data_IF_722470754565
#
_entry.id   IF_722470754565
#
_cell.length_a   1.000
_cell.length_b   1.000
_cell.length_c   1.000
_cell.angle_alpha   90.00
_cell.angle_beta   90.00
_cell.angle_gamma   90.00
#
_symmetry.space_group_name_H-M   'P 1'
#
loop_
_entity.id
_entity.type
_entity.pdbx_description
1 polymer ?
#
# COMPACT_ATOMS: atom_id res chain seq x y z
N UNK A 1 13.36 5.80 -4.83
CA UNK A 1 13.02 4.83 -3.89
C UNK A 1 13.63 4.00 -4.21
N UNK A 2 14.04 3.58 -3.06
CA UNK A 2 14.69 1.85 -2.49
C UNK A 2 13.16 0.97 -3.03
N UNK A 3 13.36 0.02 -4.21
CA UNK A 3 12.63 -1.08 -3.92
C UNK A 3 12.08 -1.81 -2.89
N UNK A 4 13.16 -1.95 -2.00
CA UNK A 4 13.26 -2.57 -0.39
C UNK A 4 12.41 -1.90 0.63
N UNK A 5 12.34 -0.80 0.55
CA UNK A 5 11.07 -0.03 1.82
C UNK A 5 9.86 -0.47 1.74
N UNK A 6 9.32 0.13 0.21
CA UNK A 6 7.91 -0.02 -0.02
C UNK A 6 7.50 -1.51 -0.11
N UNK A 7 7.67 -2.34 -0.26
CA UNK A 7 7.48 -3.51 -0.27
C UNK A 7 7.89 -4.11 0.70
N UNK A 8 8.19 -3.88 1.99
CA UNK A 8 8.51 -4.05 3.28
C UNK A 8 7.05 -3.08 3.97
N UNK A 9 7.26 -1.83 3.95
CA UNK A 9 5.60 -1.34 4.46
C UNK A 9 4.41 -2.18 4.02
N UNK A 10 4.12 -2.25 2.95
CA UNK A 10 3.32 -2.93 2.94
C UNK A 10 2.94 -4.66 3.15
N UNK A 11 3.89 -5.00 3.39
CA UNK A 11 4.26 -6.51 4.00
C UNK A 11 3.91 -6.60 5.21
N UNK A 12 4.37 -5.44 6.22
CA UNK A 12 4.57 -5.45 7.80
C UNK A 12 3.02 -4.95 7.86
N UNK A 13 2.11 -3.82 7.28
CA UNK A 13 1.08 -3.45 7.18
C UNK A 13 -0.52 -5.02 7.32
N UNK A 14 0.11 -5.49 5.98
CA UNK A 14 -0.44 -7.07 5.52
C UNK A 14 -0.73 -7.68 7.11
N UNK A 15 0.59 -8.18 7.78
CA UNK A 15 1.19 -8.78 8.12
C UNK A 15 0.39 -8.62 9.94
N UNK A 16 0.49 -7.34 10.35
CA UNK A 16 -0.13 -6.71 11.34
C UNK A 16 -1.80 -7.01 11.23
N UNK A 17 -2.47 -6.45 10.09
CA UNK A 17 -4.04 -6.82 9.74
C UNK A 17 -4.27 -8.46 10.49
N UNK A 18 -3.77 -9.33 9.36
CA UNK A 18 -3.67 -10.43 9.83
C UNK A 18 -3.66 -10.38 11.62
N UNK A 19 -2.50 -10.00 11.79
CA UNK A 19 -3.06 -10.47 13.55
C UNK A 19 -4.04 -10.44 14.43
N UNK A 20 -4.20 -9.03 14.36
CA UNK A 20 -5.75 -8.52 14.73
C UNK A 20 -7.19 -10.05 14.37
N UNK A 21 -6.93 -10.32 12.88
CA UNK A 21 -8.28 -11.49 13.21
C UNK A 21 -8.12 -12.72 13.47
N UNK A 22 -6.71 -13.11 13.71
CA UNK A 22 -6.16 -14.35 14.39
C UNK A 22 -6.69 -13.98 16.15
N UNK A 23 -6.46 -13.29 16.45
CA UNK A 23 -6.60 -12.98 17.81
C UNK A 23 -8.36 -12.66 18.12
N UNK A 24 -9.06 -12.23 16.89
CA UNK A 24 -10.45 -12.48 17.14
C UNK A 24 -11.15 -13.68 16.92
N UNK A 25 -10.48 -14.48 16.17
CA UNK A 25 -10.60 -16.32 15.50
C UNK A 25 -10.23 -17.06 16.97
N UNK A 26 -9.27 -16.36 17.60
CA UNK A 26 -9.09 -17.63 18.86
C UNK A 26 -9.82 -16.84 20.17
N UNK A 27 -10.46 -15.52 19.97
CA UNK A 27 -11.90 -15.56 21.01
C UNK A 27 -12.71 -16.20 20.96
N UNK A 28 -13.30 -16.34 19.80
CA UNK A 28 -14.42 -17.17 19.10
C UNK A 28 -14.32 -18.55 19.38
N UNK A 29 -12.97 -19.04 19.46
CA UNK A 29 -12.88 -20.49 19.43
C UNK A 29 -12.77 -20.56 21.29
N UNK A 30 -12.73 -19.90 22.26
CA UNK A 30 -12.39 -19.85 23.63
C UNK A 30 -14.03 -19.57 24.09
N UNK A 31 -14.49 -18.55 23.94
CA UNK A 31 -15.95 -18.09 24.04
C UNK A 31 -16.69 -19.69 23.26
N UNK A 32 -16.23 -19.75 22.44
CA UNK A 32 -17.17 -21.33 21.51
C UNK A 32 -17.05 -22.36 22.63
N UNK A 33 -15.80 -22.75 22.72
CA UNK A 33 -15.61 -24.31 23.85
C UNK A 33 -16.49 -24.13 25.22
N UNK A 34 -16.56 -22.98 25.71
CA UNK A 34 -16.76 -22.43 26.90
C UNK A 34 -18.63 -22.51 27.09
N UNK A 35 -19.11 -21.77 25.89
CA UNK A 35 -20.74 -21.53 25.49
C UNK A 35 -21.40 -21.82 24.47
N UNK A 36 -20.49 -21.56 23.53
CA UNK A 36 -21.56 -22.13 22.16
C UNK A 36 -20.99 -22.91 21.06
N UNK A 37 -20.87 -23.87 20.49
CA UNK A 37 -20.91 -24.77 19.43
C UNK A 37 -20.92 -24.13 18.63
N UNK A 38 -21.51 -22.82 17.86
CA UNK A 38 -21.53 -21.97 17.23
C UNK A 38 -20.44 -20.70 16.85
N UNK A 39 -19.97 -20.49 18.27
CA UNK A 39 -18.87 -19.39 18.22
C UNK A 39 -17.60 -20.19 18.14
N UNK A 40 -17.89 -21.60 18.51
CA UNK A 40 -16.76 -22.58 18.05
C UNK A 40 -16.29 -22.86 16.81
N UNK A 41 -17.50 -23.40 15.40
CA UNK A 41 -17.62 -23.08 14.34
C UNK A 41 -17.03 -22.39 13.38
N UNK A 42 -17.78 -20.84 13.90
CA UNK A 42 -17.25 -19.34 13.53
C UNK A 42 -15.83 -19.29 13.51
N UNK A 43 -15.07 -19.24 14.77
CA UNK A 43 -14.05 -18.92 14.89
C UNK A 43 -12.70 -20.06 14.65
N UNK A 44 -13.23 -21.64 14.28
CA UNK A 44 -12.61 -22.27 13.08
C UNK A 44 -12.47 -22.07 12.35
N UNK A 45 -13.70 -21.63 11.69
CA UNK A 45 -13.46 -21.13 9.82
C UNK A 45 -13.06 -19.79 9.45
N UNK A 46 -13.10 -18.86 10.70
CA UNK A 46 -12.22 -17.31 10.58
C UNK A 46 -10.77 -17.85 10.73
N UNK A 47 -9.81 -19.20 11.51
CA UNK A 47 -8.67 -19.03 11.23
C UNK A 47 -8.30 -20.18 9.87
N UNK A 48 -9.25 -20.65 9.66
CA UNK A 48 -9.07 -21.78 8.00
C UNK A 48 -8.61 -20.82 7.09
N UNK A 49 -9.63 -19.79 7.23
CA UNK A 49 -10.08 -18.81 6.26
C UNK A 49 -8.57 -17.82 6.37
N UNK A 50 -8.20 -17.37 7.31
CA UNK A 50 -7.01 -16.80 7.44
C UNK A 50 -5.83 -17.32 7.16
N UNK A 51 -5.66 -18.73 7.24
CA UNK A 51 -4.14 -19.66 6.62
C UNK A 51 -4.23 -19.64 5.64
N UNK A 52 -5.72 -19.68 4.95
CA UNK A 52 -5.45 -20.06 3.05
C UNK A 52 -5.23 -18.24 2.68
N UNK A 53 -6.07 -17.19 3.48
CA UNK A 53 -5.35 -15.64 2.88
C UNK A 53 -3.79 -15.61 2.86
N UNK A 54 -3.69 -16.33 4.16
CA UNK A 54 -2.12 -16.17 4.55
C UNK A 54 -1.05 -16.92 3.51
N UNK A 55 -1.78 -18.11 2.71
CA UNK A 55 -1.21 -18.84 2.10
C UNK A 55 -0.97 -18.36 0.41
N UNK A 56 -2.33 -17.95 0.23
CA UNK A 56 -2.16 -17.66 -0.67
C UNK A 56 -1.41 -16.19 -1.07
N UNK A 57 -1.38 -15.22 -0.10
CA UNK A 57 -0.59 -14.18 0.13
C UNK A 57 1.47 -14.50 -0.02
N UNK A 58 1.37 -15.87 0.73
CA UNK A 58 2.58 -16.49 0.88
C UNK A 58 2.77 -17.05 -0.77
N UNK A 59 2.30 -17.42 -1.51
CA UNK A 59 2.31 -17.76 -2.57
C UNK A 59 2.61 -16.29 -3.58
N UNK A 60 2.13 -15.60 -3.41
CA UNK A 60 2.26 -13.99 -4.34
C UNK A 60 3.44 -13.73 -4.18
N UNK A 61 3.67 -13.48 -2.67
CA UNK A 61 4.88 -12.89 -2.38
C UNK A 61 6.03 -13.74 -2.75
N UNK A 62 5.79 -15.02 -2.68
CA UNK A 62 6.70 -16.18 -3.32
C UNK A 62 6.87 -16.32 -5.04
N UNK A 63 5.97 -15.70 -5.34
CA UNK A 63 6.01 -15.53 -6.92
C UNK A 63 6.68 -13.88 -6.79
N UNK A 64 6.32 -13.20 -6.20
CA UNK A 64 6.31 -11.41 -6.47
C UNK A 64 8.14 -11.76 -5.65
N UNK A 65 9.07 -12.37 -4.59
CA UNK A 65 10.34 -12.96 -4.38
C UNK A 65 10.84 -13.42 -6.07
N UNK A 66 10.52 -14.33 -6.66
CA UNK A 66 10.89 -15.49 -7.87
C UNK A 66 10.82 -14.54 -9.07
N UNK A 67 10.18 -13.53 -9.14
CA UNK A 67 10.19 -12.55 -10.55
C UNK A 67 11.15 -11.39 -9.92
N UNK A 68 11.64 -11.59 -9.41
CA UNK A 68 12.42 -10.26 -8.39
C UNK A 68 14.17 -11.02 -8.01
N UNK A 69 14.55 -12.18 -7.43
CA UNK A 69 15.09 -12.63 -7.13
C UNK A 69 16.62 -12.41 -8.09
N UNK A 70 16.70 -13.00 -8.74
CA UNK A 70 18.14 -13.08 -9.82
C UNK A 70 18.87 -11.89 -10.01
N UNK A 71 18.24 -10.70 -9.74
CA UNK A 71 19.30 -9.44 -10.42
C UNK A 71 19.21 -8.24 -8.96
N UNK A 72 18.58 -8.73 -7.81
CA UNK A 72 18.57 -7.54 -6.54
C UNK A 72 19.49 -8.32 -5.61
N UNK A 73 20.52 -7.36 -5.56
CA UNK A 73 21.60 -8.26 -4.23
C UNK A 73 21.39 -7.59 -2.67
N UNK A 74 20.70 -6.58 -3.00
CA UNK A 74 20.12 -6.28 -1.60
C UNK A 74 18.29 -6.52 -1.19
N UNK A 75 17.71 -6.98 -1.88
CA UNK A 75 16.81 -8.23 -1.55
C UNK A 75 17.38 -9.40 -1.16
N UNK A 76 18.19 -9.91 -1.81
CA UNK A 76 18.69 -11.06 -1.35
C UNK A 76 19.31 -10.97 -0.11
N UNK A 77 20.37 -10.10 0.20
CA UNK A 77 20.63 -9.57 1.59
C UNK A 77 19.52 -9.68 2.38
N UNK A 78 19.19 -9.00 2.39
CA UNK A 78 17.55 -8.95 3.31
C UNK A 78 16.74 -10.39 3.49
N UNK A 79 16.21 -10.62 2.37
CA UNK A 79 16.05 -12.44 2.91
C UNK A 79 16.55 -13.66 3.74
N UNK A 80 18.24 -13.20 3.67
CA UNK A 80 19.49 -13.84 4.42
C UNK A 80 19.10 -13.28 5.43
N UNK A 81 18.82 -12.09 6.14
CA UNK A 81 19.00 -11.49 7.70
C UNK A 81 17.93 -12.16 7.73
N UNK A 82 16.32 -11.86 7.81
CA UNK A 82 15.28 -12.55 7.69
C UNK A 82 15.04 -13.87 7.86
N UNK A 83 15.84 -15.20 7.04
CA UNK A 83 16.29 -16.31 7.08
C UNK A 83 17.01 -16.62 8.29
N UNK A 84 17.99 -15.89 8.72
CA UNK A 84 18.98 -15.96 9.65
C UNK A 84 18.63 -16.33 11.28
N UNK A 85 17.80 -14.29 11.14
CA UNK A 85 17.54 -14.59 12.87
C UNK A 85 16.13 -13.81 12.63
N UNK A 86 14.55 -14.06 12.12
CA UNK A 86 13.54 -13.72 12.24
C UNK A 86 13.04 -12.82 13.53
N UNK A 87 13.39 -13.13 14.00
CA UNK A 87 13.07 -12.40 15.13
C UNK A 87 13.88 -11.07 15.96
N UNK A 88 15.22 -11.43 15.93
CA UNK A 88 15.88 -9.88 15.79
C UNK A 88 15.67 -8.64 14.97
N UNK A 89 15.62 -9.81 13.56
CA UNK A 89 15.22 -8.93 12.22
C UNK A 89 14.01 -7.97 12.50
N UNK A 90 12.87 -8.91 12.76
CA UNK A 90 11.51 -7.71 13.10
C UNK A 90 11.90 -7.28 14.39
N UNK A 91 12.03 -7.23 15.69
CA UNK A 91 12.26 -6.76 16.35
C UNK A 91 12.67 -5.56 15.86
N UNK A 92 13.60 -5.14 15.68
CA UNK A 92 14.43 -4.18 15.49
C UNK A 92 13.97 -3.14 14.73
N UNK A 93 13.01 -3.83 13.78
CA UNK A 93 12.44 -2.81 12.83
C UNK A 93 11.17 -2.11 13.41
N UNK A 94 10.54 -3.03 14.14
CA UNK A 94 9.32 -2.98 14.96
C UNK A 94 9.81 -1.57 15.86
N UNK A 95 11.25 -1.75 16.61
CA UNK A 95 11.18 -0.38 17.27
C UNK A 95 11.83 0.92 16.44
N UNK A 96 12.22 0.56 15.20
CA UNK A 96 12.70 1.45 13.88
C UNK A 96 11.28 2.14 13.71
N UNK A 97 10.23 1.18 13.36
CA UNK A 97 9.19 1.89 12.66
C UNK A 97 8.68 2.52 14.08
N UNK A 98 8.37 2.12 15.46
CA UNK A 98 7.79 2.91 16.75
C UNK A 98 8.46 4.16 16.68
N UNK A 99 9.60 4.00 16.67
CA UNK A 99 10.66 5.70 16.76
C UNK A 99 9.87 6.01 15.86
N UNK A 100 9.74 5.94 14.27
CA UNK A 100 9.53 6.83 13.06
C UNK A 100 8.55 7.41 13.28
N UNK A 101 7.41 6.63 13.21
CA UNK A 101 6.10 6.76 13.71
C UNK A 101 5.41 7.84 14.88
N UNK A 102 6.32 8.12 16.00
CA UNK A 102 5.92 9.36 16.83
C UNK A 102 6.75 10.44 16.10
N UNK A 103 7.75 10.88 15.42
CA UNK A 103 8.36 11.88 14.67
C UNK A 103 7.20 12.85 14.34
N UNK A 104 7.60 14.28 14.59
CA UNK A 104 6.48 15.35 13.72
C UNK A 104 7.45 16.56 13.31
N UNK A 105 6.63 17.05 12.55
CA UNK A 105 7.23 18.89 12.25
C UNK A 105 8.62 19.20 11.87
N UNK A 106 9.65 19.44 12.43
CA UNK A 106 10.75 19.72 12.21
C UNK A 106 11.97 18.42 12.38
N UNK A 107 11.52 17.24 13.30
CA UNK A 107 12.37 16.06 13.62
C UNK A 107 12.03 15.55 12.83
N UNK A 108 11.58 15.05 11.39
CA UNK A 108 11.18 14.34 10.29
C UNK A 108 12.17 14.68 9.94
N UNK A 109 12.36 16.35 9.56
CA UNK A 109 13.54 16.48 8.46
C UNK A 109 14.98 16.27 8.99
N UNK A 110 15.18 15.31 9.69
CA UNK A 110 16.55 14.47 10.05
C UNK A 110 16.46 13.78 9.14
N UNK A 111 15.93 13.03 8.41
CA UNK A 111 15.51 11.80 8.16
C UNK A 111 16.05 12.08 6.51
N UNK A 112 16.40 11.04 6.09
CA UNK A 112 16.98 11.22 4.61
C UNK A 112 15.42 11.54 3.64
N UNK A 113 15.80 11.83 2.74
CA UNK A 113 14.31 11.70 1.89
C UNK A 113 13.45 10.11 1.52
N UNK A 114 14.37 9.91 1.50
CA UNK A 114 13.80 8.49 1.45
C UNK A 114 12.86 8.01 2.51
N UNK A 115 13.63 7.70 3.80
CA UNK A 115 13.15 7.62 4.94
C UNK A 115 11.42 8.68 5.36
N UNK A 116 12.07 9.93 4.95
CA UNK A 116 11.01 11.11 4.98
C UNK A 116 9.65 10.47 4.31
N UNK A 117 9.70 10.40 3.18
CA UNK A 117 8.19 9.72 2.57
C UNK A 117 8.15 8.33 3.03
N UNK A 118 9.03 7.51 3.44
CA UNK A 118 8.43 6.30 3.95
C UNK A 118 7.85 6.38 5.30
N UNK A 119 8.14 7.21 5.95
CA UNK A 119 7.58 7.71 7.68
C UNK A 119 6.16 8.05 7.70
N UNK A 120 6.00 9.66 6.81
CA UNK A 120 4.94 9.75 6.63
C UNK A 120 4.01 9.09 5.81
N UNK A 121 4.07 8.01 4.68
CA UNK A 121 3.35 7.11 4.06
C UNK A 121 2.96 6.26 5.37
N UNK A 122 3.47 5.59 6.38
CA UNK A 122 3.50 4.86 7.40
C UNK A 122 2.39 5.47 8.10
N UNK A 123 2.65 6.82 8.73
CA UNK A 123 2.15 7.28 9.54
C UNK A 123 0.85 7.60 8.75
N UNK A 124 0.34 8.05 7.58
CA UNK A 124 -0.91 7.82 7.06
C UNK A 124 -1.71 6.61 6.67
N UNK A 125 -0.75 5.50 6.85
CA UNK A 125 -1.99 4.97 6.77
C UNK A 125 -2.27 4.00 8.20
N UNK A 126 -1.36 4.15 9.01
CA UNK A 126 -1.88 4.19 10.60
C UNK A 126 -2.96 4.78 10.98
N UNK A 127 -3.24 6.16 10.32
CA UNK A 127 -4.38 6.84 10.49
C UNK A 127 -5.12 6.48 9.66
N UNK A 128 -5.59 5.70 8.06
CA UNK A 128 -6.28 4.88 7.73
C UNK A 128 -7.12 3.89 8.07
N UNK A 129 -5.83 2.87 8.73
CA UNK A 129 -6.42 1.61 9.71
C UNK A 129 -6.91 1.83 11.04
N UNK A 130 -7.43 3.08 11.19
CA UNK A 130 -8.19 3.39 12.23
C UNK A 130 -9.66 3.78 11.93
N UNK A 131 -9.74 4.32 10.90
CA UNK A 131 -10.93 3.86 10.42
C UNK A 131 -11.57 2.79 9.67
N UNK A 132 -12.83 2.00 10.34
CA UNK A 132 -13.37 0.39 10.09
C UNK A 132 -14.26 0.26 8.82
N UNK A 133 -14.34 1.95 8.14
CA UNK A 133 -15.06 2.33 6.92
C UNK A 133 -14.07 2.72 5.75
N UNK A 134 -13.81 1.26 5.09
CA UNK A 134 -12.77 2.23 3.77
C UNK A 134 -13.31 3.13 3.25
N UNK A 135 -14.37 3.29 2.69
CA UNK A 135 -15.21 4.31 1.81
C UNK A 135 -14.69 5.39 2.36
N UNK A 136 -14.67 6.09 3.94
CA UNK A 136 -14.33 6.90 4.80
C UNK A 136 -12.79 7.00 5.14
N UNK A 137 -11.98 6.25 5.16
CA UNK A 137 -10.59 6.42 4.91
C UNK A 137 -10.19 8.29 4.41
N UNK A 138 -10.31 8.77 3.58
CA UNK A 138 -10.09 10.20 2.99
C UNK A 138 -10.34 10.50 4.14
N UNK A 139 -11.52 10.50 4.33
CA UNK A 139 -12.61 12.19 5.57
C UNK A 139 -11.26 12.00 6.68
N UNK A 140 -10.37 11.19 6.64
CA UNK A 140 -9.37 11.51 7.84
C UNK A 140 -8.31 12.34 7.68
N UNK A 141 -8.38 13.02 6.19
CA UNK A 141 -7.28 13.77 6.30
C UNK A 141 -7.58 14.95 5.21
N UNK A 142 -7.03 15.64 5.96
CA UNK A 142 -7.13 17.17 5.58
C UNK A 142 -5.51 18.14 4.58
N UNK A 143 -5.30 19.13 4.20
CA UNK A 143 -4.53 19.87 3.98
C UNK A 143 -3.49 18.66 3.22
N UNK A 144 -1.66 19.13 3.55
CA UNK A 144 -0.76 18.73 3.35
C UNK A 144 -1.05 17.15 3.15
N UNK A 145 -1.34 16.63 4.32
CA UNK A 145 -1.79 15.46 4.38
C UNK A 145 -2.43 14.28 3.69
N UNK A 146 -3.68 15.03 3.60
CA UNK A 146 -4.42 14.63 1.85
C UNK A 146 -3.68 13.69 0.97
N UNK A 147 -3.06 15.18 0.03
CA UNK A 147 -2.41 15.21 -0.57
C UNK A 147 -1.19 14.05 -0.88
N UNK A 148 -0.29 13.78 0.13
CA UNK A 148 0.14 12.88 0.71
C UNK A 148 -0.09 11.36 0.45
N UNK A 149 -1.05 11.39 1.13
CA UNK A 149 -2.00 9.76 1.53
C UNK A 149 -2.51 9.21 0.08
N UNK A 150 -3.19 10.46 -0.96
CA UNK A 150 -3.28 10.15 -2.21
C UNK A 150 -2.74 9.75 -3.32
N UNK A 151 -1.03 10.67 -3.32
CA UNK A 151 -0.10 9.78 -3.98
C UNK A 151 0.66 9.22 -3.86
N UNK A 152 0.84 9.04 -2.22
CA UNK A 152 1.25 7.59 -1.93
C UNK A 152 0.56 6.47 -2.17
N UNK A 153 -0.56 6.23 -2.52
CA UNK A 153 -1.31 5.33 -2.73
C UNK A 153 -1.25 5.31 -4.60
N UNK A 154 -1.59 6.50 -5.08
CA UNK A 154 -1.24 5.87 -7.06
C UNK A 154 -0.13 5.64 -7.17
N UNK A 155 1.16 6.39 -6.26
CA UNK A 155 2.70 5.54 -7.03
C UNK A 155 2.27 4.28 -6.33
N UNK A 156 2.27 3.51 -5.57
CA UNK A 156 2.33 2.65 -4.81
C UNK A 156 1.72 1.27 -5.32
N UNK A 157 0.64 1.55 -5.98
CA UNK A 157 0.01 0.40 -6.88
C UNK A 157 0.80 0.70 -8.33
N UNK A 158 1.03 1.64 -8.64
CA UNK A 158 1.80 1.43 -10.12
C UNK A 158 2.89 0.79 -10.09
N UNK A 159 4.02 1.03 -8.91
CA UNK A 159 5.30 0.59 -8.76
C UNK A 159 4.89 -1.19 -8.46
N UNK A 160 3.60 -1.49 -7.93
CA UNK A 160 3.77 -2.62 -7.59
C UNK A 160 2.84 -3.42 -8.57
N UNK A 161 2.29 -3.05 -9.53
CA UNK A 161 1.45 -3.86 -10.71
C UNK A 161 0.42 -2.60 -11.55
N UNK A 162 1.33 -1.24 -11.50
CA UNK A 162 0.91 -1.02 -12.75
C UNK A 162 -0.19 0.03 -12.42
N UNK A 163 -0.55 0.97 -13.44
CA UNK A 163 -2.10 1.60 -13.37
C UNK A 163 -3.65 0.59 -13.18
N UNK A 164 -3.09 -0.83 -14.11
CA UNK A 164 -4.44 -1.25 -14.29
C UNK A 164 -5.02 -1.77 -12.73
N UNK A 165 -3.56 -2.11 -11.77
CA UNK A 165 -3.77 -2.61 -10.20
C UNK A 165 -4.23 -1.60 -9.64
N UNK A 166 -4.05 -0.31 -9.78
CA UNK A 166 -4.53 1.01 -9.11
C UNK A 166 -6.14 1.04 -9.33
N UNK A 167 -6.27 0.71 -10.30
CA UNK A 167 -7.86 0.43 -10.97
C UNK A 167 -8.78 -0.03 -9.95
N UNK A 168 -8.51 -1.58 -10.17
CA UNK A 168 -8.58 -2.57 -10.00
C UNK A 168 -8.51 -2.67 -8.42
N UNK A 169 -7.87 -2.16 -7.22
CA UNK A 169 -7.46 -2.55 -5.78
C UNK A 169 -8.28 -1.41 -5.33
N UNK A 170 -9.06 -1.63 -3.91
CA UNK A 170 -9.78 -0.40 -3.67
C UNK A 170 -8.95 1.18 -3.29
N UNK A 171 -7.64 0.92 -3.34
CA UNK A 171 -6.70 2.10 -3.72
C UNK A 171 -7.53 3.22 -4.94
N UNK A 172 -8.66 2.42 -5.21
CA UNK A 172 -9.10 3.41 -6.60
C UNK A 172 -10.08 4.34 -6.16
N UNK A 173 -10.41 4.05 -4.90
CA UNK A 173 -11.21 5.52 -4.11
C UNK A 173 -10.58 7.00 -3.75
N UNK A 174 -9.74 6.80 -3.96
CA UNK A 174 -8.54 8.49 -4.47
C UNK A 174 -8.20 8.85 -5.75
N UNK A 175 -8.60 8.11 -6.80
CA UNK A 175 -8.90 8.73 -8.48
C UNK A 175 -9.28 9.49 -8.74
N UNK A 176 -10.28 10.11 -7.86
CA UNK A 176 -10.98 11.25 -8.67
C UNK A 176 -9.76 12.62 -8.23
N UNK A 177 -9.24 12.19 -6.89
CA UNK A 177 -8.70 13.48 -6.37
C UNK A 177 -7.02 13.68 -6.79
N UNK A 178 -6.72 12.28 -7.91
CA UNK A 178 -5.32 11.95 -8.40
C UNK A 178 -4.72 13.06 -8.99
N UNK A 179 -5.32 14.21 -10.10
CA UNK A 179 -5.09 15.00 -11.07
C UNK A 179 -5.16 16.31 -9.74
N UNK A 180 -5.74 17.11 -8.94
CA UNK A 180 -5.29 17.91 -8.11
C UNK A 180 -4.31 17.42 -7.01
N UNK A 181 -4.11 16.65 -6.65
CA UNK A 181 -2.83 16.48 -5.81
C UNK A 181 -1.65 16.32 -6.53
N UNK A 182 -1.64 15.37 -7.91
CA UNK A 182 -0.01 16.01 -8.79
C UNK A 182 -0.02 17.25 -9.07
N UNK A 183 -1.51 17.88 -9.42
CA UNK A 183 -1.15 19.54 -9.78
C UNK A 183 -0.40 20.46 -8.29
N UNK A 184 -0.89 19.72 -7.16
CA UNK A 184 -0.41 20.70 -6.12
C UNK A 184 0.93 20.11 -5.95
N UNK A 185 1.79 19.09 -6.05
CA UNK A 185 3.04 18.95 -5.59
C UNK A 185 3.67 19.04 -7.07
N UNK A 186 3.50 19.81 -8.07
CA UNK A 186 3.55 20.49 -9.36
C UNK A 186 4.47 19.21 -10.34
N UNK A 187 3.91 17.97 -9.97
CA UNK A 187 4.70 17.20 -11.04
C UNK A 187 3.66 16.91 -12.36
N UNK A 188 3.85 18.20 -13.28
CA UNK A 188 2.92 17.79 -14.71
C UNK A 188 2.82 16.65 -15.75
N UNK A 189 4.45 16.32 -15.46
CA UNK A 189 4.36 15.23 -16.69
C UNK A 189 3.44 14.08 -16.01
N UNK A 190 3.88 13.94 -15.01
CA UNK A 190 3.03 12.68 -14.02
C UNK A 190 1.24 13.07 -14.04
N UNK A 191 1.09 14.14 -14.20
CA UNK A 191 -0.17 14.82 -14.43
C UNK A 191 -1.00 14.90 -16.22
N UNK A 192 -0.49 15.26 -16.72
CA UNK A 192 -0.65 14.72 -18.27
C UNK A 192 -0.37 13.35 -18.65
N UNK A 193 -0.09 12.92 -18.21
CA UNK A 193 0.11 11.11 -18.46
C UNK A 193 -1.31 10.33 -18.14
N UNK A 194 -1.65 11.32 -16.74
CA UNK A 194 -2.50 10.38 -16.44
C UNK A 194 -3.73 10.72 -16.94
N UNK A 195 -4.08 12.34 -17.15
CA UNK A 195 -5.28 12.68 -17.69
C UNK A 195 -5.51 12.43 -19.01
N UNK A 196 -4.23 12.39 -19.95
CA UNK A 196 -4.27 11.65 -21.47
C UNK A 196 -4.71 10.54 -20.80
N UNK A 197 -4.50 9.25 -20.24
CA UNK A 197 -4.77 8.06 -20.30
C UNK A 197 -6.43 8.46 -20.31
N UNK A 198 -6.89 8.67 -19.41
CA UNK A 198 -8.26 8.56 -18.64
C UNK A 198 -8.96 9.47 -19.60
N UNK A 199 -8.34 10.58 -20.32
CA UNK A 199 -9.52 10.90 -21.05
C UNK A 199 -9.61 10.40 -22.62
N UNK A 200 -8.35 9.69 -23.14
CA UNK A 200 -8.07 8.48 -24.33
C UNK A 200 -9.20 7.57 -24.49
N UNK A 201 -9.04 6.96 -23.03
CA UNK A 201 -10.01 5.69 -23.14
C UNK A 201 -11.31 6.38 -22.14
N UNK A 202 -11.66 7.25 -21.96
CA UNK A 202 -13.23 7.82 -21.49
C UNK A 202 -13.35 7.08 -20.48
N UNK A 203 -12.29 7.61 -19.61
CA UNK A 203 -12.95 6.72 -17.91
C UNK A 203 -13.09 7.60 -17.48
N UNK A 204 -14.17 7.46 -16.55
CA UNK A 204 -14.79 8.69 -15.52
C UNK A 204 -14.42 8.16 -14.11
N UNK A 205 -13.14 8.93 -13.58
CA UNK A 205 -12.64 7.89 -12.38
C UNK A 205 -12.94 8.51 -11.07
N UNK A 206 -14.63 8.95 -11.17
CA UNK A 206 -15.74 9.18 -10.40
C UNK A 206 -16.27 8.15 -10.05
N UNK A 207 -16.70 7.27 -11.26
CA UNK A 207 -16.80 5.61 -11.31
C UNK A 207 -16.21 4.88 -11.72
N UNK A 208 -15.69 3.94 -11.06
CA UNK A 208 -14.89 2.92 -11.01
C UNK A 208 -15.13 1.68 -10.98
N UNK A 209 -16.33 1.42 -10.77
CA UNK A 209 -17.32 -0.03 -9.91
C UNK A 209 -16.85 -1.13 -11.57
N UNK A 210 -16.87 -0.59 -12.82
CA UNK A 210 -16.17 -1.90 -13.55
C UNK A 210 -15.39 -2.05 -13.52
N UNK A 211 -14.40 -1.35 -12.80
CA UNK A 211 -12.81 -2.33 -12.56
C UNK A 211 -12.81 -3.33 -11.69
N UNK A 212 -13.77 -3.33 -10.71
CA UNK A 212 -13.68 -4.49 -9.62
C UNK A 212 -13.18 -5.78 -10.15
N UNK A 213 -12.81 -6.23 -9.16
CA UNK A 213 -12.08 -7.41 -9.49
C UNK A 213 -12.00 -8.83 -8.61
N UNK A 214 -13.15 -9.58 -8.49
CA UNK A 214 -13.21 -10.83 -7.66
C UNK A 214 -12.66 -11.86 -7.57
N UNK A 215 -11.95 -11.81 -8.89
CA UNK A 215 -10.73 -13.21 -9.37
C UNK A 215 -9.57 -12.56 -9.66
N UNK A 216 -8.94 -13.65 -10.33
CA UNK A 216 -7.29 -13.36 -11.20
C UNK A 216 -8.02 -13.44 -12.53
N UNK A 217 -8.93 -13.88 -12.75
CA UNK A 217 -9.60 -14.13 -14.22
C UNK A 217 -10.15 -13.13 -14.53
N UNK A 218 -11.36 -12.05 -13.38
CA UNK A 218 -11.28 -10.31 -14.06
C UNK A 218 -9.99 -9.78 -13.93
N UNK A 219 -9.49 -9.99 -12.81
CA UNK A 219 -8.14 -9.25 -13.16
C UNK A 219 -7.20 -9.13 -14.30
N UNK A 220 -7.32 -9.87 -14.93
CA UNK A 220 -6.88 -10.66 -16.44
C UNK A 220 -7.57 -9.94 -17.61
N UNK A 221 -9.19 -9.81 -17.23
CA UNK A 221 -9.56 -9.29 -18.10
C UNK A 221 -9.09 -7.44 -18.38
N UNK A 222 -9.10 -6.97 -17.12
CA UNK A 222 -9.42 -5.34 -16.79
C UNK A 222 -7.46 -5.37 -17.34
N UNK A 223 -6.84 -6.08 -17.69
CA UNK A 223 -5.15 -5.79 -18.06
C UNK A 223 -5.12 -5.79 -19.22
N UNK A 224 -6.41 -6.33 -19.44
CA UNK A 224 -6.64 -6.25 -21.44
C UNK A 224 -7.58 -5.16 -22.12
N UNK A 225 -8.63 -4.38 -21.20
CA UNK A 225 -9.19 -3.33 -21.43
C UNK A 225 -8.53 -2.01 -22.34
N UNK A 226 -7.16 -1.76 -21.82
CA UNK A 226 -6.92 -0.72 -22.00
C UNK A 226 -5.29 -1.23 -22.27
N UNK A 227 -4.62 -0.36 -23.20
CA UNK A 227 -3.09 -0.54 -22.94
C UNK A 227 -2.36 0.16 -21.81
N UNK A 228 -2.31 -0.17 -20.97
CA UNK A 228 -2.26 0.06 -19.20
C UNK A 228 -0.25 -0.28 -19.89
N UNK A 229 0.17 -1.35 -20.47
CA UNK A 229 1.48 -1.67 -20.63
C UNK A 229 2.25 -0.36 -21.10
N UNK A 230 1.43 0.49 -21.95
CA UNK A 230 2.49 1.99 -22.67
C UNK A 230 2.23 2.82 -21.45
N UNK A 231 1.05 3.15 -20.55
CA UNK A 231 1.34 4.21 -19.87
C UNK A 231 2.37 3.77 -18.76
N UNK A 232 2.10 2.52 -17.89
CA UNK A 232 3.00 2.01 -17.13
C UNK A 232 4.82 1.93 -17.11
N UNK A 233 5.36 2.06 -18.57
CA UNK A 233 6.47 2.01 -19.70
C UNK A 233 6.77 3.33 -19.22
N UNK A 234 5.94 4.64 -19.68
CA UNK A 234 6.21 6.04 -20.01
C UNK A 234 6.03 6.58 -18.65
N UNK A 235 5.33 5.88 -17.47
CA UNK A 235 5.26 6.20 -16.07
C UNK A 235 6.93 6.32 -15.90
N UNK A 236 7.39 4.91 -15.81
CA UNK A 236 8.99 4.87 -15.38
C UNK A 236 10.07 5.55 -15.75
N UNK A 237 9.64 5.97 -17.02
CA UNK A 237 10.75 7.17 -17.42
C UNK A 237 10.58 8.31 -17.17
N UNK A 238 9.42 8.62 -16.31
CA UNK A 238 9.39 10.20 -16.17
C UNK A 238 10.21 10.30 -14.66
N UNK A 239 10.62 11.63 -14.39
CA UNK A 239 11.32 11.99 -13.25
C UNK A 239 10.09 11.31 -11.99
N UNK A 240 11.20 10.88 -10.69
CA UNK A 240 10.78 9.97 -9.52
C UNK A 240 9.53 11.04 -8.99
N UNK A 241 8.40 10.39 -8.86
CA UNK A 241 6.98 11.39 -8.49
C UNK A 241 7.76 11.98 -7.01
N UNK A 242 8.11 10.32 -6.49
CA UNK A 242 8.03 10.52 -4.84
C UNK A 242 9.38 11.94 -4.44
N UNK A 243 10.15 12.47 -5.32
CA UNK A 243 10.83 13.59 -5.52
C UNK A 243 10.31 15.07 -5.39
N UNK A 244 9.41 14.84 -5.86
CA UNK A 244 8.10 16.29 -5.55
C UNK A 244 7.46 16.11 -4.88
N UNK A 245 7.39 14.64 -4.12
CA UNK A 245 6.45 14.52 -3.06
C UNK A 245 7.02 15.09 -1.92
N UNK A 246 8.28 14.81 -1.75
CA UNK A 246 9.28 14.78 -0.51
C UNK A 246 9.54 16.65 -0.55
N UNK A 247 9.62 17.29 -1.40
CA UNK A 247 9.71 18.41 -1.54
C UNK A 247 8.38 19.13 -1.36
N UNK A 248 7.10 18.96 -1.31
CA UNK A 248 6.26 19.22 -0.67
C UNK A 248 5.56 19.18 0.69
N UNK A 249 6.27 17.72 1.14
CA UNK A 249 6.26 17.57 2.25
C UNK A 249 7.59 18.41 3.30
N UNK A 250 8.45 18.70 3.08
CA UNK A 250 9.61 19.58 3.45
C UNK A 250 8.27 21.10 3.37
N UNK A 251 7.94 21.91 2.62
CA UNK A 251 6.97 23.05 2.27
C UNK A 251 6.18 23.01 3.39
N UNK A 252 5.67 21.90 3.72
CA UNK A 252 4.31 21.48 4.53
C UNK A 252 4.69 20.75 6.09
N UNK A 253 5.69 21.17 6.30
CA UNK A 253 6.64 19.71 7.63
C UNK A 253 5.34 19.98 8.76
N UNK A 254 5.13 20.88 9.45
CA UNK A 254 4.27 21.54 10.20
C UNK A 254 2.96 20.41 10.33
N UNK A 255 2.18 20.31 8.91
CA UNK A 255 0.67 19.42 8.96
C UNK A 255 1.42 18.19 9.16
N UNK A 256 2.95 17.53 9.58
CA UNK A 256 3.48 16.08 9.50
C UNK A 256 3.59 15.59 10.82
#
# INVERSE_FOLDING_TARGET
>A
MNKRSFFLANLFLSVARQLRFVVISIILIIVGAICSDICLYIGLFLIALNVIVAFVRAIHMQKMIYYRSDDDPEFNEMMDSLTADPKSFLSERMEDYDRKKQMHGEELLTLSDADLFETVYLQNLDIAEKTEDEDKELEQFTGARRIVYILGLYDSEIQNGGLCQFFVNSSRVVAPYVSEALRCVGANEHLELFENFITTNSIDVSDLESFMAYSIRDYKKHTKRYDFDSFDDEYYELPVLQEKVVAYIKENINEF
#
